data_IF_510441599483
#
_entry.id   IF_510441599483
#
_cell.length_a   1.000
_cell.length_b   1.000
_cell.length_c   1.000
_cell.angle_alpha   90.00
_cell.angle_beta   90.00
_cell.angle_gamma   90.00
#
_symmetry.space_group_name_H-M   'P 1'
#
loop_
_entity.id
_entity.type
_entity.pdbx_description
1 polymer ?
#
# COMPACT_ATOMS: atom_id res chain seq x y z
N UNK A 1 -18.97 13.21 -6.05
CA UNK A 1 -18.56 14.48 -6.03
C UNK A 1 -17.33 13.53 -5.52
N UNK A 2 -15.99 13.43 -6.17
CA UNK A 2 -15.74 13.88 -7.70
C UNK A 2 -14.37 12.68 -7.63
N UNK A 3 -14.86 11.70 -8.29
CA UNK A 3 -13.51 10.81 -8.90
C UNK A 3 -12.71 11.40 -9.95
N UNK A 4 -11.83 12.08 -9.87
CA UNK A 4 -10.87 12.76 -10.55
C UNK A 4 -10.43 11.82 -11.92
N UNK A 5 -10.30 12.58 -13.04
CA UNK A 5 -10.83 11.89 -14.14
C UNK A 5 -9.09 11.60 -14.54
N UNK A 6 -8.82 10.36 -15.22
CA UNK A 6 -7.17 10.11 -16.21
C UNK A 6 -6.36 11.35 -16.48
N UNK A 7 -4.82 10.95 -16.92
CA UNK A 7 -3.96 11.42 -17.22
C UNK A 7 -3.43 10.15 -18.25
N UNK A 8 -3.56 10.18 -19.38
CA UNK A 8 -2.65 9.38 -20.35
C UNK A 8 -1.23 9.25 -20.45
N UNK A 9 -0.74 8.31 -20.98
CA UNK A 9 0.85 8.49 -21.10
C UNK A 9 1.35 7.35 -21.50
N UNK A 10 0.80 5.94 -22.43
CA UNK A 10 1.36 5.08 -22.97
C UNK A 10 1.77 4.11 -21.70
N UNK A 11 0.92 3.22 -21.32
CA UNK A 11 1.30 1.37 -20.76
C UNK A 11 0.28 0.98 -21.39
N UNK A 12 0.80 -0.35 -21.17
CA UNK A 12 -0.54 -1.37 -21.56
C UNK A 12 -1.52 -1.47 -20.48
N UNK A 13 -2.66 -2.50 -20.97
CA UNK A 13 -3.67 -2.84 -20.22
C UNK A 13 -3.29 -3.30 -18.52
N UNK A 14 -2.92 -2.42 -17.93
CA UNK A 14 -2.17 -3.10 -16.64
C UNK A 14 -3.22 -3.06 -15.49
N UNK A 15 -3.76 -4.18 -15.18
CA UNK A 15 -4.51 -4.40 -13.89
C UNK A 15 -4.14 -3.40 -12.86
N UNK A 16 -5.45 -3.02 -12.05
CA UNK A 16 -4.96 -2.39 -10.68
C UNK A 16 -5.68 -3.47 -9.81
N UNK A 17 -5.20 -2.92 -8.79
CA UNK A 17 -5.20 -3.75 -6.97
C UNK A 17 -5.60 -3.08 -6.26
N UNK A 18 -7.02 -2.26 -5.82
CA UNK A 18 -7.13 -1.76 -4.56
C UNK A 18 -7.17 -2.21 -3.39
N UNK A 19 -6.77 -1.97 -2.05
CA UNK A 19 -6.89 -2.63 -1.05
C UNK A 19 -7.29 -1.50 0.14
N UNK A 20 -8.64 -1.58 0.33
CA UNK A 20 -9.18 -0.63 1.50
C UNK A 20 -9.60 -1.08 2.83
N UNK A 21 -8.54 -0.54 3.45
CA UNK A 21 -8.56 -0.72 4.95
C UNK A 21 -9.60 0.30 6.11
N UNK A 22 -10.60 0.16 6.57
CA UNK A 22 -11.39 0.64 7.41
C UNK A 22 -10.16 1.26 8.29
N UNK A 23 -10.97 2.67 8.73
CA UNK A 23 -10.25 3.66 9.81
C UNK A 23 -9.01 4.33 9.26
N UNK A 24 -8.73 5.52 9.69
CA UNK A 24 -7.70 6.82 9.84
C UNK A 24 -6.27 5.57 10.49
N UNK A 25 -5.11 6.37 9.61
CA UNK A 25 -4.00 6.19 10.19
C UNK A 25 -3.79 6.54 11.62
N UNK A 26 -3.11 5.40 12.63
CA UNK A 26 -3.28 5.68 14.04
C UNK A 26 -2.31 6.49 14.55
N UNK A 27 -2.51 7.47 15.62
CA UNK A 27 -1.35 8.34 16.29
C UNK A 27 -0.54 9.76 15.24
N UNK A 28 -1.79 9.97 14.48
CA UNK A 28 -1.00 10.69 13.82
C UNK A 28 0.43 10.70 12.96
N UNK A 29 0.56 9.52 12.58
CA UNK A 29 1.31 9.09 11.37
C UNK A 29 1.03 9.42 9.92
N UNK A 30 1.77 10.35 9.57
CA UNK A 30 1.47 10.78 7.79
C UNK A 30 1.45 9.53 6.94
N UNK A 31 0.79 9.43 5.82
CA UNK A 31 1.37 8.86 4.59
C UNK A 31 3.00 8.61 4.46
N UNK A 32 3.42 9.84 4.28
CA UNK A 32 4.96 10.31 4.19
C UNK A 32 5.78 9.34 5.17
N UNK A 33 5.45 8.96 6.45
CA UNK A 33 5.66 8.37 7.98
C UNK A 33 5.57 7.13 7.26
N UNK A 34 4.62 6.35 6.46
CA UNK A 34 4.07 4.89 6.46
C UNK A 34 5.33 4.85 5.07
N UNK A 35 5.22 5.35 4.24
CA UNK A 35 6.68 5.42 2.74
C UNK A 35 7.88 5.25 3.70
N UNK A 36 7.83 6.19 4.54
CA UNK A 36 9.36 5.71 5.32
C UNK A 36 9.88 4.56 5.77
N UNK A 37 8.34 3.36 6.30
CA UNK A 37 8.50 2.63 6.93
C UNK A 37 8.45 2.70 8.42
N UNK A 38 7.60 3.79 8.88
CA UNK A 38 7.72 3.87 10.15
C UNK A 38 6.01 3.54 10.52
N UNK A 39 6.47 2.33 11.42
CA UNK A 39 5.54 1.45 12.03
C UNK A 39 4.80 1.74 13.11
N UNK A 40 3.73 1.74 13.07
CA UNK A 40 2.61 2.16 14.16
C UNK A 40 1.55 0.82 14.15
N UNK A 41 1.54 0.23 15.41
CA UNK A 41 0.28 -0.84 15.50
C UNK A 41 -1.03 0.11 16.06
N UNK A 42 -2.06 -0.45 15.60
CA UNK A 42 -3.17 -0.28 16.24
C UNK A 42 -3.70 -1.24 17.10
N UNK A 43 -3.37 -2.15 17.07
CA UNK A 43 -3.43 -4.10 17.96
C UNK A 43 -2.49 -4.36 18.32
N UNK A 44 -1.46 -4.08 19.32
CA UNK A 44 -0.22 -4.85 19.52
C UNK A 44 -0.37 -6.94 19.77
N UNK A 45 -1.82 -6.93 20.15
CA UNK A 45 -1.92 -8.23 20.34
C UNK A 45 -2.16 -9.21 18.91
N UNK A 46 -2.89 -8.63 17.89
CA UNK A 46 -3.11 -9.17 16.84
C UNK A 46 -1.61 -9.13 16.21
N UNK A 47 -0.91 -8.16 16.23
CA UNK A 47 0.47 -7.74 15.77
C UNK A 47 1.19 -8.87 16.55
N UNK A 48 1.24 -9.55 17.72
CA UNK A 48 2.37 -10.63 18.60
C UNK A 48 1.66 -11.92 17.84
N UNK A 49 0.20 -12.08 17.58
CA UNK A 49 -0.11 -13.21 17.06
C UNK A 49 0.14 -13.64 15.69
N UNK A 50 0.29 -12.92 14.51
CA UNK A 50 0.65 -12.97 13.30
C UNK A 50 1.83 -13.06 12.83
N UNK A 51 2.78 -12.57 14.06
CA UNK A 51 4.43 -12.35 14.29
C UNK A 51 4.65 -13.60 14.63
N UNK A 52 4.15 -14.41 15.77
CA UNK A 52 4.40 -15.91 16.26
C UNK A 52 3.88 -16.98 15.01
N UNK A 53 2.79 -16.50 14.42
CA UNK A 53 2.76 -17.59 13.73
C UNK A 53 3.26 -17.78 11.74
N UNK A 54 4.46 -16.41 11.81
CA UNK A 54 5.93 -16.36 11.09
C UNK A 54 4.61 -15.49 9.17
N UNK A 55 3.37 -15.64 10.04
CA UNK A 55 2.94 -14.64 8.22
C UNK A 55 3.13 -13.04 8.12
N UNK A 56 3.82 -12.64 8.95
CA UNK A 56 4.41 -11.08 8.84
C UNK A 56 6.46 -11.21 8.74
N UNK A 57 6.41 -10.16 7.81
CA UNK A 57 7.94 -9.92 7.61
C UNK A 57 8.07 -9.07 9.02
N UNK A 58 9.34 -8.52 9.09
CA UNK A 58 10.02 -7.39 9.88
C UNK A 58 9.20 -6.27 9.86
N UNK A 59 8.99 -5.45 10.91
CA UNK A 59 8.08 -4.74 11.52
C UNK A 59 8.32 -3.39 10.13
N UNK A 60 7.22 -2.64 9.69
CA UNK A 60 7.57 -1.71 8.73
C UNK A 60 8.26 -1.35 7.32
N UNK A 61 8.53 -3.02 7.02
CA UNK A 61 9.22 -3.62 6.18
C UNK A 61 8.12 -3.47 5.07
N UNK A 62 6.96 -3.45 5.11
CA UNK A 62 6.11 -4.81 3.88
C UNK A 62 5.90 -3.32 2.80
N UNK A 63 5.62 -2.18 3.58
CA UNK A 63 5.37 -0.73 2.59
C UNK A 63 7.01 -0.45 1.92
N UNK A 64 7.72 -0.45 2.40
CA UNK A 64 9.20 0.02 1.75
C UNK A 64 9.59 -1.36 0.54
N UNK A 65 9.13 -2.64 0.77
CA UNK A 65 9.13 -3.68 0.02
C UNK A 65 8.54 -3.43 -1.30
N UNK A 66 7.27 -3.30 -0.94
CA UNK A 66 6.22 -2.96 -2.13
C UNK A 66 7.09 -1.77 -3.23
N UNK A 67 7.28 -0.58 -2.81
CA UNK A 67 7.73 0.17 -3.16
C UNK A 67 9.28 0.06 -4.25
N UNK A 68 9.98 -0.87 -3.50
CA UNK A 68 11.19 -1.46 -4.30
C UNK A 68 10.99 -2.52 -5.02
N UNK A 69 9.91 -3.48 -5.08
CA UNK A 69 9.22 -4.28 -5.79
C UNK A 69 8.85 -3.96 -6.74
N UNK A 70 8.32 -2.86 -7.03
CA UNK A 70 7.41 -2.35 -7.88
C UNK A 70 8.32 -1.65 -8.81
N UNK A 71 9.54 -0.59 -8.17
CA UNK A 71 10.75 0.01 -8.92
C UNK A 71 11.55 -1.08 -9.44
N UNK A 72 12.06 -2.85 -9.22
CA UNK A 72 12.72 -3.59 -9.85
C UNK A 72 11.85 -4.23 -10.84
N UNK A 73 10.65 -4.09 -11.24
CA UNK A 73 9.64 -4.88 -12.22
C UNK A 73 9.49 -3.28 -13.02
N UNK A 74 10.00 -2.20 -12.81
CA UNK A 74 9.71 -1.26 -14.50
C UNK A 74 7.88 -0.72 -13.40
N UNK A 75 7.19 -1.38 -12.80
CA UNK A 75 5.73 -0.97 -12.28
C UNK A 75 5.70 0.61 -12.09
N UNK A 76 4.59 1.29 -12.29
CA UNK A 76 4.20 2.43 -11.83
C UNK A 76 4.44 2.50 -9.94
N UNK A 77 4.89 3.69 -9.46
CA UNK A 77 5.16 3.81 -8.16
C UNK A 77 3.35 3.04 -7.18
N UNK A 78 3.53 2.31 -6.31
CA UNK A 78 2.28 2.02 -5.33
C UNK A 78 1.48 3.60 -4.95
N UNK A 79 0.17 4.12 -4.87
CA UNK A 79 -0.11 4.90 -4.69
C UNK A 79 -0.94 4.51 -2.84
N UNK A 80 -0.54 5.63 -2.00
CA UNK A 80 -1.36 5.04 -0.81
C UNK A 80 -1.80 6.83 -0.17
N UNK A 81 -3.10 6.21 0.00
CA UNK A 81 -3.99 7.28 -0.08
C UNK A 81 -5.08 7.41 1.76
N UNK A 82 -4.73 8.45 2.46
CA UNK A 82 -5.82 8.06 3.47
C UNK A 82 -7.03 9.07 3.75
N UNK A 83 -7.91 8.86 3.80
CA UNK A 83 -9.10 9.31 3.42
C UNK A 83 -9.91 9.21 5.12
N UNK A 84 -11.03 10.61 5.14
CA UNK A 84 -11.15 10.62 6.36
C UNK A 84 -11.57 8.85 7.44
N UNK A 85 -12.50 8.24 6.36
CA UNK A 85 -12.83 6.67 6.74
C UNK A 85 -12.01 5.30 6.76
N UNK A 86 -11.07 6.14 6.26
CA UNK A 86 -10.07 4.49 5.17
C UNK A 86 -8.95 5.31 4.83
N UNK A 87 -8.01 4.26 4.43
CA UNK A 87 -6.58 4.00 3.81
C UNK A 87 -6.75 2.87 2.68
N UNK A 88 -6.36 3.75 1.87
CA UNK A 88 -6.40 3.14 0.19
C UNK A 88 -5.05 2.75 -0.05
N UNK A 89 -4.67 1.93 -0.35
CA UNK A 89 -3.49 1.08 -1.32
C UNK A 89 -3.71 0.83 -2.67
N UNK A 90 -3.45 1.39 -3.43
CA UNK A 90 -2.87 0.57 -5.19
C UNK A 90 -1.95 0.39 -5.32
N UNK A 91 -2.21 -0.49 -5.90
CA UNK A 91 -0.96 -1.65 -6.84
C UNK A 91 -1.23 -1.75 -7.75
N UNK A 92 0.00 -1.60 -9.12
CA UNK A 92 0.05 -1.97 -10.49
C UNK A 92 0.06 -3.41 -10.58
N UNK A 93 -0.23 -3.63 -11.82
CA UNK A 93 0.03 -5.21 -12.36
C UNK A 93 0.27 -5.05 -14.02
N UNK A 94 1.51 -5.78 -14.21
CA UNK A 94 1.52 -5.77 -15.99
C UNK A 94 0.23 -6.49 -16.41
N UNK A 95 -0.42 -6.52 -17.63
CA UNK A 95 -1.28 -7.36 -18.27
C UNK A 95 -0.69 -8.73 -17.99
N UNK A 96 -1.36 -9.94 -17.67
CA UNK A 96 -1.06 -11.14 -18.13
C UNK A 96 -0.99 -11.53 -20.11
N UNK A 97 -0.01 -11.76 -20.09
CA UNK A 97 0.39 -12.08 -21.76
C UNK A 97 -0.64 -13.62 -21.60
N UNK A 98 -1.48 -13.85 -22.00
CA UNK A 98 -2.35 -14.83 -22.26
C UNK A 98 -1.78 -15.42 -23.47
#
# INVERSE_FOLDING_TARGET
MGVRARRAGRICECGVLEIHSPGQLPNGVSVENVRAGIHVERNPFILSLMSKLGLMTRLGTGIVRIFRLAAERGLPEPELEETSTEFVVTLYRMPATT
#
